data_IF_332895215371
#
_entry.id   IF_332895215371
#
_cell.length_a   1.000
_cell.length_b   1.000
_cell.length_c   1.000
_cell.angle_alpha   90.00
_cell.angle_beta   90.00
_cell.angle_gamma   90.00
#
_symmetry.space_group_name_H-M   'P 1'
#
loop_
_entity.id
_entity.type
_entity.pdbx_description
1 polymer ?
#
# COMPACT_ATOMS: atom_id res chain seq x y z
N UNK A 1 -4.93 26.03 -3.88
CA UNK A 1 -3.57 25.59 -4.25
C UNK A 1 -3.37 24.12 -4.47
N UNK A 2 -2.99 23.60 -4.80
CA UNK A 2 -3.13 21.83 -4.92
C UNK A 2 -3.62 21.03 -3.43
N UNK A 3 -2.84 21.43 -2.88
CA UNK A 3 -2.92 21.14 -1.45
C UNK A 3 -4.63 21.31 -0.65
N UNK A 4 -4.82 22.17 -0.81
CA UNK A 4 -6.42 22.52 -0.56
C UNK A 4 -6.98 21.83 -1.32
N UNK A 5 -6.73 21.77 -2.96
CA UNK A 5 -7.69 20.58 -3.58
C UNK A 5 -7.98 19.53 -2.87
N UNK A 6 -6.80 18.62 -2.28
CA UNK A 6 -6.71 17.14 -1.61
C UNK A 6 -7.22 17.58 -0.52
N UNK A 7 -7.41 18.64 0.59
CA UNK A 7 -8.13 18.48 1.33
C UNK A 7 -9.84 18.75 1.42
N UNK A 8 -10.12 19.76 0.41
CA UNK A 8 -11.61 19.28 0.26
C UNK A 8 -12.18 17.97 -0.44
N UNK A 9 -11.40 16.95 -0.79
CA UNK A 9 -12.08 15.86 -1.39
C UNK A 9 -11.66 14.48 -0.30
N UNK A 10 -11.36 15.34 1.06
CA UNK A 10 -11.51 14.24 2.10
C UNK A 10 -12.90 13.62 1.80
N UNK A 11 -13.14 12.34 1.98
CA UNK A 11 -14.11 11.72 2.38
C UNK A 11 -14.38 11.91 4.05
N UNK A 12 -15.84 12.71 4.62
CA UNK A 12 -15.89 12.57 5.78
C UNK A 12 -16.38 11.72 7.08
N UNK A 13 -16.45 10.19 6.53
CA UNK A 13 -16.73 9.23 7.08
C UNK A 13 -15.65 8.33 7.03
N UNK A 14 -15.08 8.05 5.91
CA UNK A 14 -13.94 7.02 5.80
C UNK A 14 -12.01 7.53 5.98
N UNK A 15 -12.14 9.26 5.41
CA UNK A 15 -11.37 9.93 5.44
C UNK A 15 -10.22 9.77 4.40
N UNK A 16 -10.67 9.08 3.21
CA UNK A 16 -10.48 8.06 1.83
C UNK A 16 -10.28 9.77 1.24
N UNK A 17 -8.94 9.76 0.43
CA UNK A 17 -9.26 11.04 -0.40
C UNK A 17 -9.23 10.54 -2.22
N UNK A 18 -10.71 10.90 -2.67
CA UNK A 18 -10.65 10.26 -3.55
C UNK A 18 -11.82 11.16 -4.26
N UNK A 19 -12.32 10.22 -5.64
CA UNK A 19 -13.07 10.64 -6.62
C UNK A 19 -13.48 9.30 -7.53
N UNK A 20 -12.98 8.33 -7.51
CA UNK A 20 -12.86 7.62 -8.30
C UNK A 20 -12.14 6.28 -8.25
N UNK A 21 -11.37 6.39 -7.54
CA UNK A 21 -10.30 5.09 -7.67
C UNK A 21 -9.22 5.30 -5.69
N UNK A 22 -10.32 4.93 -5.22
CA UNK A 22 -10.34 5.11 -3.61
C UNK A 22 -8.93 5.17 -2.91
N UNK A 23 -8.42 3.67 -2.96
CA UNK A 23 -7.01 3.38 -2.17
C UNK A 23 -5.86 4.24 -3.20
N UNK A 24 -5.96 4.48 -4.46
CA UNK A 24 -4.99 4.96 -5.35
C UNK A 24 -4.78 6.33 -4.67
N UNK A 25 -6.02 7.17 -5.30
CA UNK A 25 -5.88 8.04 -5.08
C UNK A 25 -5.67 9.05 -3.72
N UNK A 26 -6.33 8.03 -2.65
CA UNK A 26 -5.75 8.12 -0.99
C UNK A 26 -4.50 8.14 -0.73
N UNK A 27 -3.46 7.28 -1.32
CA UNK A 27 -2.43 6.88 -1.31
C UNK A 27 -1.51 7.93 -1.69
N UNK A 28 -1.61 8.59 -3.39
CA UNK A 28 -1.19 9.41 -3.45
C UNK A 28 -1.00 10.65 -2.99
N UNK A 29 -2.74 11.12 -2.41
CA UNK A 29 -2.67 12.16 -1.60
C UNK A 29 -2.07 12.34 -0.31
N UNK A 30 -1.81 11.17 0.14
CA UNK A 30 -1.13 11.24 1.33
C UNK A 30 0.25 11.28 1.58
N UNK A 31 0.95 10.60 0.68
CA UNK A 31 2.42 11.06 0.25
C UNK A 31 2.28 12.38 -0.47
N UNK A 32 1.80 12.93 -0.96
CA UNK A 32 1.43 14.35 -1.21
C UNK A 32 1.46 15.44 0.34
N UNK A 33 0.59 15.04 0.90
CA UNK A 33 0.33 15.69 2.32
C UNK A 33 1.77 15.30 3.27
N UNK A 34 2.08 14.27 3.32
CA UNK A 34 3.42 13.77 4.03
C UNK A 34 4.47 14.85 3.59
N UNK A 35 4.97 14.92 2.41
CA UNK A 35 6.03 15.21 1.46
C UNK A 35 5.76 17.17 1.85
N UNK A 36 4.58 17.59 1.94
CA UNK A 36 4.74 19.08 2.29
C UNK A 36 5.43 19.80 3.83
N UNK A 37 5.55 18.47 4.37
CA UNK A 37 6.10 18.78 5.86
C UNK A 37 5.83 19.78 6.48
N UNK A 38 4.04 19.96 6.51
CA UNK A 38 3.75 20.95 7.03
C UNK A 38 2.52 20.31 7.88
N UNK A 39 2.67 20.73 9.71
CA UNK A 39 2.11 20.33 10.47
C UNK A 39 0.25 20.11 10.65
N UNK A 40 0.20 21.41 9.66
CA UNK A 40 -1.25 21.63 9.40
C UNK A 40 -1.87 20.22 9.36
N UNK A 41 -1.28 19.33 8.48
CA UNK A 41 -1.96 18.00 7.64
C UNK A 41 -1.51 17.13 8.36
N UNK A 42 -1.15 17.41 9.56
CA UNK A 42 -0.81 15.77 10.68
C UNK A 42 -2.09 14.96 11.04
N UNK A 43 -3.60 15.91 11.45
CA UNK A 43 -4.61 15.04 11.65
C UNK A 43 -5.52 14.65 10.87
N UNK A 44 -4.92 14.79 9.34
CA UNK A 44 -5.31 14.23 8.27
C UNK A 44 -4.81 13.14 7.86
N UNK A 45 -3.33 13.40 8.08
CA UNK A 45 -1.89 12.33 7.55
C UNK A 45 -2.51 11.34 8.18
N UNK A 46 -2.76 11.22 9.61
CA UNK A 46 -3.04 10.28 10.73
C UNK A 46 -4.21 9.33 10.44
N UNK A 47 -5.50 10.69 9.89
CA UNK A 47 -6.57 9.72 9.80
C UNK A 47 -6.83 9.01 8.48
N UNK A 48 -6.41 9.42 7.30
CA UNK A 48 -5.58 9.09 6.23
C UNK A 48 -4.92 7.73 6.45
N UNK A 49 -3.90 7.85 7.23
CA UNK A 49 -3.37 6.51 7.33
C UNK A 49 -3.99 4.97 8.24
N UNK A 50 -4.91 5.58 9.12
CA UNK A 50 -6.03 4.43 9.21
C UNK A 50 -6.54 4.02 8.25
N UNK A 51 -7.04 5.02 7.50
CA UNK A 51 -8.42 4.16 6.81
C UNK A 51 -7.64 3.00 5.50
N UNK A 52 -6.26 3.31 5.19
CA UNK A 52 -5.13 2.79 4.48
C UNK A 52 -5.04 1.53 4.85
N UNK A 53 -4.98 1.49 6.43
CA UNK A 53 -4.71 0.13 7.06
C UNK A 53 -6.14 -0.33 7.57
N UNK A 54 -7.20 -0.03 7.29
CA UNK A 54 -8.32 -0.32 7.40
C UNK A 54 -8.94 -1.35 6.33
N UNK A 55 -8.60 -0.67 4.95
CA UNK A 55 -8.60 -0.96 3.64
C UNK A 55 -7.49 -2.35 3.65
N UNK A 56 -6.48 -2.84 4.19
CA UNK A 56 -5.78 -4.26 4.28
C UNK A 56 -6.44 -5.02 4.50
N UNK A 57 -7.70 -4.92 5.51
CA UNK A 57 -8.18 -5.99 6.47
C UNK A 57 -9.22 -6.45 6.22
N UNK A 58 -8.72 -7.93 6.16
CA UNK A 58 -9.78 -9.19 5.92
C UNK A 58 -9.39 -10.47 6.79
N UNK A 59 -10.53 -10.52 7.55
CA UNK A 59 -10.43 -11.74 8.82
C UNK A 59 -10.82 -12.68 7.74
N UNK A 60 -9.87 -13.61 7.64
CA UNK A 60 -10.01 -15.16 7.33
C UNK A 60 -9.77 -15.76 5.55
N UNK A 61 -9.42 -14.34 5.24
CA UNK A 61 -8.61 -15.02 3.50
C UNK A 61 -7.56 -14.54 3.60
N UNK A 62 -6.83 -15.60 2.24
CA UNK A 62 -5.72 -15.28 2.27
C UNK A 62 -5.04 -14.40 1.45
N UNK A 63 -5.91 -13.01 1.82
CA UNK A 63 -5.87 -11.48 0.99
C UNK A 63 -5.24 -10.77 1.91
N UNK A 64 -4.29 -11.25 1.96
CA UNK A 64 -3.38 -10.04 2.88
C UNK A 64 -2.96 -8.37 2.47
N UNK A 65 -3.69 -8.22 1.19
CA UNK A 65 -3.10 -7.01 1.13
C UNK A 65 -4.40 -5.92 0.58
N UNK A 66 -3.80 -4.59 0.00
CA UNK A 66 -4.76 -3.73 0.21
C UNK A 66 -5.85 -3.63 -0.87
N UNK A 67 -7.29 -3.58 -0.74
CA UNK A 67 -7.83 -3.27 -2.01
C UNK A 67 -8.29 -2.12 -2.42
N UNK A 68 -9.01 -2.25 -3.65
CA UNK A 68 -9.21 -1.31 -4.15
C UNK A 68 -10.28 0.23 -3.36
N UNK A 69 -11.16 -0.41 -2.72
CA UNK A 69 -11.68 0.39 -1.89
C UNK A 69 -12.05 -0.10 -0.32
N UNK A 70 -12.23 0.21 0.87
CA UNK A 70 -12.96 -0.32 2.02
C UNK A 70 -14.05 -1.05 1.54
N UNK A 71 -14.90 -0.86 0.53
CA UNK A 71 -16.28 -1.58 0.55
C UNK A 71 -15.90 -3.04 -0.56
N UNK A 72 -14.81 -3.13 -1.10
CA UNK A 72 -14.72 -3.93 -1.97
C UNK A 72 -13.84 -5.46 -1.59
N UNK A 73 -13.42 -6.52 -2.15
CA UNK A 73 -12.80 -7.90 -1.67
C UNK A 73 -11.91 -7.90 -2.71
N UNK A 74 -11.55 -6.98 -4.12
CA UNK A 74 -10.83 -6.80 -5.17
C UNK A 74 -9.50 -6.49 -4.49
N UNK A 75 -8.27 -6.53 -4.80
CA UNK A 75 -7.32 -6.71 -4.97
C UNK A 75 -6.22 -6.67 -5.89
N UNK A 76 -4.98 -6.05 -6.08
CA UNK A 76 -3.77 -6.94 -6.67
C UNK A 76 -2.58 -5.54 -5.83
N UNK A 77 -1.33 -6.31 -6.33
CA UNK A 77 -0.26 -6.00 -6.37
C UNK A 77 -0.09 -4.41 -6.29
N UNK A 78 -0.70 -3.65 -7.64
CA UNK A 78 -0.68 -2.63 -8.24
C UNK A 78 -1.55 -1.55 -6.93
N UNK A 79 -2.08 -1.63 -6.50
CA UNK A 79 -2.66 -1.01 -5.81
C UNK A 79 -2.03 -0.87 -4.30
N UNK A 80 -1.93 -2.63 -4.17
CA UNK A 80 -0.84 -2.44 -2.86
C UNK A 80 0.76 -1.56 -2.79
N UNK A 81 0.80 -1.82 -3.82
CA UNK A 81 2.17 -0.75 -3.92
C UNK A 81 1.91 0.23 -3.58
N UNK A 82 1.15 1.32 -4.15
CA UNK A 82 0.74 2.43 -4.07
C UNK A 82 0.81 2.49 -2.42
N UNK A 83 -0.28 2.17 -2.19
CA UNK A 83 -0.21 1.86 -0.03
C UNK A 83 0.51 1.58 0.68
N UNK A 84 1.50 0.66 0.26
CA UNK A 84 2.90 0.67 0.69
C UNK A 84 3.63 1.62 1.16
N UNK A 85 3.97 2.36 -0.45
CA UNK A 85 4.70 3.65 -0.30
C UNK A 85 4.41 4.45 0.39
N UNK A 86 3.01 5.09 -0.05
CA UNK A 86 2.04 5.74 1.20
C UNK A 86 2.67 5.61 2.61
N UNK A 87 2.48 4.11 3.11
CA UNK A 87 2.56 3.94 4.46
C UNK A 87 3.93 4.00 4.84
N UNK A 88 4.94 3.66 3.75
CA UNK A 88 6.31 4.06 3.88
C UNK A 88 6.94 5.85 3.80
N UNK A 89 6.05 6.46 3.53
CA UNK A 89 5.94 7.79 3.50
C UNK A 89 5.94 8.67 4.58
N UNK A 90 5.01 8.13 5.67
CA UNK A 90 4.79 8.93 7.17
C UNK A 90 5.49 8.25 8.19
N UNK A 91 5.78 9.16 8.89
CA UNK A 91 6.56 9.09 10.28
C UNK A 91 5.30 8.24 11.39
N UNK A 92 4.78 6.88 10.94
CA UNK A 92 3.52 6.29 11.81
C UNK A 92 4.71 4.73 12.08
N UNK A 93 4.10 4.21 13.33
CA UNK A 93 4.58 3.66 13.87
C UNK A 93 3.46 2.24 13.35
N UNK A 94 3.57 1.70 12.49
CA UNK A 94 3.02 1.12 12.28
C UNK A 94 2.72 -0.20 12.34
N UNK A 95 1.83 -1.21 12.43
CA UNK A 95 1.05 -2.52 13.05
C UNK A 95 2.37 -3.71 12.76
N UNK A 96 3.43 -4.08 13.59
CA UNK A 96 3.81 -5.61 12.77
C UNK A 96 3.32 -6.51 12.24
N UNK A 97 2.06 -6.66 12.52
CA UNK A 97 0.94 -7.40 11.88
C UNK A 97 0.86 -7.34 10.04
N UNK A 98 0.69 -5.76 9.96
CA UNK A 98 0.27 -5.52 8.20
C UNK A 98 1.74 -5.78 7.50
N UNK A 99 2.80 -5.32 8.42
CA UNK A 99 4.09 -5.87 6.93
C UNK A 99 4.49 -7.62 7.27
N UNK A 100 4.15 -7.79 8.49
CA UNK A 100 3.72 -9.55 8.17
C UNK A 100 3.25 -9.85 7.10
N UNK A 101 1.98 -9.64 7.12
CA UNK A 101 0.99 -10.00 6.38
C UNK A 101 1.78 -9.50 4.76
N UNK A 102 2.35 -8.18 4.09
CA UNK A 102 3.00 -8.03 3.25
C UNK A 102 3.98 -9.39 2.77
N UNK A 103 5.10 -9.39 3.97
CA UNK A 103 5.71 -10.87 3.52
C UNK A 103 4.88 -12.32 2.96
N UNK A 104 3.90 -12.39 4.11
CA UNK A 104 3.43 -13.51 3.77
C UNK A 104 2.87 -13.53 2.34
N UNK A 105 2.54 -12.83 1.74
CA UNK A 105 1.41 -12.21 1.08
C UNK A 105 2.67 -12.97 -0.90
N UNK A 106 3.60 -11.45 -0.19
CA UNK A 106 4.68 -11.78 -1.38
C UNK A 106 5.07 -13.36 -1.74
N UNK A 107 5.59 -13.69 0.00
CA UNK A 107 6.66 -15.42 -0.43
C UNK A 107 5.85 -15.83 -1.24
N UNK A 108 4.40 -16.04 -1.37
CA UNK A 108 3.30 -16.84 -1.70
C UNK A 108 2.97 -16.85 -3.22
N UNK A 109 2.98 -14.60 -3.53
CA UNK A 109 2.75 -14.84 -5.13
C UNK A 109 3.98 -14.45 -5.94
N UNK A 110 5.24 -14.36 -5.48
CA UNK A 110 6.29 -14.93 -6.08
C UNK A 110 6.31 -15.89 -6.94
N UNK A 111 7.06 -15.40 -8.31
CA UNK A 111 6.74 -16.30 -9.36
C UNK A 111 8.31 -17.11 -9.15
N UNK A 112 8.25 -18.17 -9.99
CA UNK A 112 9.67 -19.23 -10.37
C UNK A 112 10.68 -18.53 -11.36
N UNK A 113 10.17 -17.35 -11.74
CA UNK A 113 11.10 -16.50 -12.65
C UNK A 113 12.01 -15.26 -11.46
N UNK A 114 11.04 -15.27 -10.47
CA UNK A 114 11.54 -14.37 -9.38
C UNK A 114 10.75 -13.26 -9.45
N UNK A 115 9.86 -13.17 -10.47
CA UNK A 115 8.93 -11.82 -10.64
C UNK A 115 8.39 -11.78 -9.52
N UNK A 116 6.88 -11.08 -10.16
CA UNK A 116 5.60 -10.70 -9.62
C UNK A 116 4.19 -10.03 -10.52
N UNK A 117 3.72 -10.74 -10.49
CA UNK A 117 2.37 -10.09 -11.35
C UNK A 117 1.40 -8.99 -10.57
N UNK A 118 0.26 -9.43 -11.17
CA UNK A 118 -0.93 -7.89 -10.40
C UNK A 118 -1.26 -9.19 -9.19
N UNK A 119 -1.71 -10.29 -9.59
CA UNK A 119 -2.11 -11.19 -8.91
C UNK A 119 -1.49 -12.59 -8.37
N UNK A 120 -1.81 -13.27 -7.66
CA UNK A 120 -1.02 -14.73 -7.45
C UNK A 120 -0.46 -15.67 -8.84
N UNK A 121 -2.01 -15.40 -9.66
CA UNK A 121 -1.30 -16.57 -10.50
C UNK A 121 -1.45 -15.66 -11.91
N UNK A 122 -0.70 -14.51 -12.25
CA UNK A 122 -0.94 -13.79 -13.38
C UNK A 122 0.97 -13.66 -13.63
N UNK A 123 1.19 -13.76 -14.91
CA UNK A 123 2.09 -13.28 -15.29
C UNK A 123 3.24 -12.45 -14.59
N UNK A 124 4.33 -12.56 -14.30
CA UNK A 124 5.28 -11.54 -14.23
C UNK A 124 5.69 -10.09 -14.88
N UNK A 125 5.59 -8.95 -14.53
CA UNK A 125 5.82 -7.87 -15.34
C UNK A 125 6.62 -6.68 -14.08
N UNK A 126 7.70 -6.01 -14.93
CA UNK A 126 8.68 -5.18 -14.56
C UNK A 126 8.08 -4.58 -13.44
N UNK A 127 7.09 -3.59 -13.69
CA UNK A 127 5.95 -2.82 -12.59
C UNK A 127 5.96 -3.91 -11.31
N UNK A 128 5.44 -4.71 -11.82
CA UNK A 128 5.00 -5.41 -10.10
C UNK A 128 6.10 -6.01 -9.74
N UNK A 129 6.79 -6.33 -10.38
CA UNK A 129 8.15 -6.82 -9.85
C UNK A 129 8.71 -6.23 -9.24
N UNK A 130 9.00 -4.34 -9.42
CA UNK A 130 9.21 -3.42 -8.51
C UNK A 130 8.77 -3.15 -7.17
N UNK A 131 7.24 -3.39 -7.69
CA UNK A 131 6.36 -3.46 -6.24
C UNK A 131 6.28 -4.23 -5.34
N UNK A 132 6.63 -5.10 -5.53
CA UNK A 132 6.90 -6.90 -4.87
C UNK A 132 8.46 -6.39 -4.12
N UNK A 133 9.14 -5.62 -4.77
CA UNK A 133 10.31 -5.69 -4.17
C UNK A 133 10.78 -4.80 -3.21
N UNK A 134 10.05 -3.67 -3.41
CA UNK A 134 9.69 -2.39 -2.47
C UNK A 134 8.66 -2.79 -1.00
N UNK A 135 7.61 -3.59 -1.43
CA UNK A 135 6.63 -4.27 -0.28
C UNK A 135 7.72 -5.10 0.59
N UNK A 136 8.62 -5.90 0.24
CA UNK A 136 9.24 -6.56 0.68
C UNK A 136 10.54 -5.55 1.66
N UNK A 137 11.26 -4.75 1.25
CA UNK A 137 12.04 -4.09 1.86
C UNK A 137 11.31 -3.17 2.69
N UNK A 138 9.89 -2.75 2.42
CA UNK A 138 9.69 -1.47 3.18
C UNK A 138 8.96 -2.27 4.50
N UNK A 139 8.79 -3.76 4.53
CA UNK A 139 8.53 -4.53 5.71
C UNK A 139 9.35 -5.16 6.18
N UNK A 140 10.78 -4.49 5.77
CA UNK A 140 11.84 -4.89 6.90
C UNK A 140 12.98 -6.01 6.36
N UNK A 141 12.26 -6.72 4.98
CA UNK A 141 13.28 -8.02 4.17
C UNK A 141 14.80 -7.22 3.91
N UNK A 142 15.71 -7.86 4.17
CA UNK A 142 17.20 -7.43 3.53
C UNK A 142 17.34 -7.54 2.35
N UNK A 143 18.06 -6.20 1.96
CA UNK A 143 18.07 -6.65 0.17
C UNK A 143 19.27 -7.78 0.18
N UNK A 144 19.73 -8.61 0.53
CA UNK A 144 20.22 -9.81 0.35
C UNK A 144 19.38 -10.88 0.73
N UNK A 145 18.50 -10.74 0.59
CA UNK A 145 17.40 -11.79 1.08
C UNK A 145 17.05 -12.35 -0.55
N UNK A 146 16.66 -13.70 -0.34
CA UNK A 146 16.45 -14.26 -1.62
C UNK A 146 15.31 -14.05 -2.55
N UNK A 147 13.95 -13.32 -1.54
CA UNK A 147 13.33 -12.57 -1.99
C UNK A 147 13.22 -11.45 -2.81
N UNK A 148 14.06 -10.74 -2.63
CA UNK A 148 14.47 -9.68 -2.57
C UNK A 148 15.30 -9.62 -4.03
N UNK A 149 17.02 -10.56 -4.09
CA UNK A 149 17.67 -10.37 -4.73
C UNK A 149 17.37 -11.07 -6.35
N UNK A 150 16.50 -12.31 -5.82
CA UNK A 150 16.22 -13.27 -6.98
C UNK A 150 14.93 -14.35 -6.86
N UNK A 151 13.94 -14.19 -6.80
CA UNK A 151 12.77 -15.00 -6.46
C UNK A 151 13.01 -16.20 -6.75
N UNK A 152 12.49 -17.03 -5.63
CA UNK A 152 12.65 -18.50 -5.36
C UNK A 152 12.13 -19.36 -6.54
#
# INVERSE_FOLDING_TARGET
MGLDYIMDNVHPRTNTISTHSEMYETALALIALAEAHNETYDEQINRTTEALLKAQRIYNTAQHMWRYSIDTNSYDLSVSGWVMMALGTVEWDMPDQAWWWVQDHLNISQRGDGGFGYTTYSYSTRTMTGSGVLGLLLAGVPPDDIRVRAGL
#
